data_IF_573066288672
#
_entry.id   IF_573066288672
#
_cell.length_a   1.000
_cell.length_b   1.000
_cell.length_c   1.000
_cell.angle_alpha   90.00
_cell.angle_beta   90.00
_cell.angle_gamma   90.00
#
_symmetry.space_group_name_H-M   'P 1'
#
loop_
_entity.id
_entity.type
_entity.pdbx_description
1 polymer ?
#
# COMPACT_ATOMS: atom_id res chain seq x y z
N UNK A 1 -14.31 2.66 -29.25
CA UNK A 1 -14.24 2.22 -27.73
C UNK A 1 -14.83 3.40 -26.59
N UNK A 2 -15.93 2.50 -26.04
CA UNK A 2 -16.77 3.36 -24.89
C UNK A 2 -15.46 3.77 -23.99
N UNK A 3 -15.12 4.45 -23.85
CA UNK A 3 -14.11 5.29 -22.29
C UNK A 3 -15.34 4.74 -21.10
N UNK A 4 -15.05 3.83 -20.46
CA UNK A 4 -15.78 4.00 -19.20
C UNK A 4 -15.26 4.93 -18.33
N UNK A 5 -16.36 6.40 -17.82
CA UNK A 5 -15.56 7.37 -17.24
C UNK A 5 -14.99 7.18 -15.79
N UNK A 6 -14.20 7.23 -15.60
CA UNK A 6 -13.21 6.90 -14.19
C UNK A 6 -13.45 8.20 -13.50
N UNK A 7 -14.90 9.15 -13.93
CA UNK A 7 -15.39 10.38 -13.01
C UNK A 7 -14.95 10.09 -11.41
N UNK A 8 -14.27 10.42 -10.62
CA UNK A 8 -14.61 10.21 -9.32
C UNK A 8 -13.58 9.44 -8.59
N UNK A 9 -13.34 8.99 -9.07
CA UNK A 9 -12.71 7.37 -8.81
C UNK A 9 -11.04 7.99 -7.77
N UNK A 10 -10.65 7.25 -6.70
CA UNK A 10 -9.78 7.60 -6.22
C UNK A 10 -9.09 5.95 -6.43
N UNK A 11 -7.81 5.78 -6.77
CA UNK A 11 -6.89 4.83 -6.63
C UNK A 11 -5.69 4.77 -5.78
N UNK A 12 -5.98 4.22 -4.59
CA UNK A 12 -5.01 4.12 -3.26
C UNK A 12 -3.83 3.49 -3.94
N UNK A 13 -3.39 2.74 -4.93
CA UNK A 13 -2.40 1.68 -4.56
C UNK A 13 -1.88 2.05 -6.36
N UNK A 14 -0.91 2.76 -6.31
CA UNK A 14 -0.70 2.91 -8.43
C UNK A 14 1.24 3.07 -7.77
N UNK A 15 1.78 2.00 -8.56
CA UNK A 15 3.58 2.64 -9.12
C UNK A 15 4.00 3.28 -10.04
N UNK A 16 4.54 4.02 -10.20
CA UNK A 16 5.32 4.64 -11.31
C UNK A 16 6.56 4.42 -11.35
N UNK A 17 7.06 5.00 -12.63
CA UNK A 17 8.63 5.50 -13.06
C UNK A 17 8.89 6.52 -11.92
N UNK A 18 10.11 6.97 -11.57
CA UNK A 18 11.18 5.96 -11.51
C UNK A 18 10.71 4.90 -10.58
N UNK A 19 11.29 3.41 -10.87
CA UNK A 19 11.28 2.48 -9.90
C UNK A 19 12.00 1.08 -10.76
N UNK A 20 12.34 0.05 -9.62
CA UNK A 20 13.19 -1.31 -10.08
C UNK A 20 12.66 -1.72 -11.24
N UNK A 21 11.85 -2.10 -11.21
CA UNK A 21 11.01 -2.36 -12.37
C UNK A 21 10.22 -1.19 -13.40
N UNK A 22 10.20 -1.74 -14.95
CA UNK A 22 9.59 -0.98 -15.91
C UNK A 22 8.29 -0.62 -15.74
N UNK A 23 7.27 0.33 -15.32
CA UNK A 23 6.23 0.99 -15.22
C UNK A 23 5.68 1.56 -16.12
N UNK A 24 4.21 1.43 -16.35
CA UNK A 24 3.53 1.56 -17.52
C UNK A 24 3.79 3.14 -18.08
N UNK A 25 4.08 3.87 -16.52
CA UNK A 25 3.96 5.70 -16.30
C UNK A 25 4.87 6.04 -15.77
N UNK A 26 5.12 6.82 -15.91
CA UNK A 26 5.96 8.18 -15.22
C UNK A 26 4.88 8.75 -14.43
N UNK A 27 5.50 9.66 -13.12
CA UNK A 27 4.31 10.84 -12.76
C UNK A 27 3.34 11.34 -12.70
N UNK A 28 4.07 12.15 -14.26
CA UNK A 28 3.83 13.49 -14.87
C UNK A 28 2.45 12.58 -15.70
N UNK A 29 2.77 11.40 -16.65
CA UNK A 29 2.40 10.92 -17.47
C UNK A 29 0.86 9.90 -16.76
N UNK A 30 1.13 9.87 -16.14
CA UNK A 30 -0.54 9.28 -14.76
C UNK A 30 -1.21 10.55 -14.45
N UNK A 31 -0.64 11.90 -14.31
CA UNK A 31 -1.25 12.85 -13.86
C UNK A 31 -2.05 13.38 -14.97
N UNK A 32 -1.35 13.45 -16.01
CA UNK A 32 -1.96 13.61 -17.74
C UNK A 32 -3.26 12.37 -17.78
N UNK A 33 -2.89 11.62 -17.87
CA UNK A 33 -4.05 10.08 -18.06
C UNK A 33 -5.25 10.48 -16.85
N UNK A 34 -4.79 10.40 -15.44
CA UNK A 34 -6.02 10.87 -14.44
C UNK A 34 -6.82 12.04 -14.68
N UNK A 35 -6.07 12.75 -14.79
CA UNK A 35 -6.97 14.47 -15.45
C UNK A 35 -7.77 14.14 -16.33
N UNK A 36 -7.36 13.28 -17.49
CA UNK A 36 -7.91 13.06 -18.63
C UNK A 36 -9.63 12.32 -18.42
N UNK A 37 -9.08 10.88 -17.65
CA UNK A 37 -10.53 10.52 -17.19
C UNK A 37 -11.25 11.04 -16.33
N UNK A 38 -11.17 12.18 -15.52
CA UNK A 38 -11.69 12.62 -14.52
C UNK A 38 -11.37 11.91 -12.95
N UNK A 39 -10.31 11.19 -12.86
CA UNK A 39 -9.83 10.39 -11.56
C UNK A 39 -10.23 11.80 -10.71
N UNK A 40 -10.69 11.42 -9.21
CA UNK A 40 -10.28 12.21 -8.10
C UNK A 40 -9.17 12.50 -7.17
N UNK A 41 -8.32 11.12 -7.41
CA UNK A 41 -7.37 11.11 -6.68
C UNK A 41 -6.19 9.90 -7.11
N UNK A 42 -5.28 9.87 -7.17
CA UNK A 42 -4.06 8.62 -6.65
C UNK A 42 -3.48 9.00 -5.55
N UNK A 43 -2.82 7.56 -5.21
CA UNK A 43 -1.80 7.24 -4.30
C UNK A 43 -0.69 6.91 -4.89
N UNK A 44 0.52 7.53 -5.21
CA UNK A 44 1.75 7.10 -5.68
C UNK A 44 2.19 6.03 -4.73
N UNK A 45 2.71 4.83 -4.66
CA UNK A 45 3.47 3.86 -4.31
C UNK A 45 4.73 3.30 -4.66
N UNK A 46 5.97 3.55 -4.11
CA UNK A 46 7.26 2.59 -3.94
C UNK A 46 7.71 1.96 -3.11
N UNK A 47 8.30 0.70 -3.71
CA UNK A 47 8.89 0.36 -2.21
C UNK A 47 10.08 0.16 -1.96
N UNK A 48 10.75 1.33 -2.41
CA UNK A 48 12.21 1.77 -2.14
C UNK A 48 12.52 3.27 -0.86
N UNK A 49 10.60 3.71 -0.56
CA UNK A 49 10.92 4.72 0.22
C UNK A 49 9.40 5.17 0.37
N UNK A 50 9.89 6.90 0.29
CA UNK A 50 8.60 7.45 -0.07
C UNK A 50 7.97 8.25 -1.07
N UNK A 51 7.36 8.70 -1.52
CA UNK A 51 6.57 9.87 -2.64
C UNK A 51 5.95 10.90 -2.60
N UNK A 52 6.17 11.52 -1.78
CA UNK A 52 5.29 12.91 -1.05
C UNK A 52 6.09 13.89 -1.92
N UNK A 53 7.41 14.37 -2.26
CA UNK A 53 8.11 14.69 -3.10
C UNK A 53 7.49 14.84 -4.55
N UNK A 54 7.16 13.54 -5.22
CA UNK A 54 6.65 13.13 -6.52
C UNK A 54 5.69 13.75 -6.15
N UNK A 55 4.54 13.30 -5.26
CA UNK A 55 2.98 13.88 -5.57
C UNK A 55 3.13 15.77 -5.47
N UNK A 56 3.96 16.08 -4.81
CA UNK A 56 3.73 17.11 -4.75
C UNK A 56 4.23 18.01 -6.14
N UNK A 57 5.16 17.17 -7.16
CA UNK A 57 5.41 18.06 -7.81
C UNK A 57 4.29 17.39 -9.23
N UNK A 58 3.53 16.61 -9.16
CA UNK A 58 2.75 16.15 -9.55
C UNK A 58 1.03 17.49 -9.86
N UNK A 59 1.07 17.52 -8.24
CA UNK A 59 0.40 18.40 -8.02
C UNK A 59 0.04 19.88 -8.48
N UNK A 60 1.74 20.22 -8.63
CA UNK A 60 2.43 21.49 -8.79
C UNK A 60 1.95 21.24 -11.15
N UNK A 61 2.03 20.38 -11.22
CA UNK A 61 2.04 19.70 -12.59
C UNK A 61 0.57 20.19 -12.75
N UNK A 62 -0.19 19.89 -12.20
CA UNK A 62 -1.65 19.51 -12.49
C UNK A 62 -1.97 21.19 -12.60
N UNK A 63 -1.72 21.92 -11.60
CA UNK A 63 -1.71 23.10 -11.62
C UNK A 63 -1.08 24.29 -12.45
N UNK A 64 -0.21 23.64 -13.25
CA UNK A 64 0.33 24.22 -14.29
C UNK A 64 0.00 24.19 -15.40
N UNK A 65 -0.28 23.07 -15.77
CA UNK A 65 -0.62 22.31 -17.53
C UNK A 65 -2.12 22.37 -17.84
N UNK A 66 -2.51 21.73 -16.51
CA UNK A 66 -4.44 21.45 -16.74
C UNK A 66 -5.25 22.72 -15.88
N UNK A 67 -4.74 23.70 -15.40
CA UNK A 67 -5.29 24.65 -14.36
C UNK A 67 -6.18 24.25 -13.91
N UNK A 68 -5.23 23.48 -12.69
CA UNK A 68 -5.80 23.03 -11.38
C UNK A 68 -7.14 22.52 -11.44
N UNK A 69 -7.19 21.11 -12.08
CA UNK A 69 -8.23 20.43 -12.50
C UNK A 69 -8.44 19.27 -10.67
N UNK A 70 -9.68 19.10 -11.11
CA UNK A 70 -9.96 18.50 -9.99
C UNK A 70 -9.30 17.02 -9.41
N UNK A 71 -8.47 17.00 -9.13
CA UNK A 71 -7.50 15.60 -8.94
C UNK A 71 -6.39 16.19 -8.21
N UNK A 72 -6.56 15.23 -7.24
CA UNK A 72 -5.09 15.32 -6.39
C UNK A 72 -3.92 13.97 -6.02
N UNK A 73 -2.64 14.45 -6.57
CA UNK A 73 -1.66 13.06 -5.92
C UNK A 73 -1.54 12.77 -4.93
N UNK A 74 -1.27 11.91 -4.13
CA UNK A 74 -0.97 11.67 -2.50
C UNK A 74 0.11 11.04 -2.56
N UNK A 75 1.21 11.41 -1.82
CA UNK A 75 1.88 10.61 -1.65
C UNK A 75 2.05 9.45 -0.70
N UNK A 76 2.63 8.32 -0.31
CA UNK A 76 2.76 7.23 0.50
C UNK A 76 4.33 6.76 0.90
N UNK A 77 4.58 6.13 2.18
CA UNK A 77 6.12 5.61 2.68
C UNK A 77 5.33 4.36 2.78
N UNK A 78 6.74 3.42 2.43
CA UNK A 78 7.00 1.82 2.31
C UNK A 78 7.78 2.21 3.25
N UNK A 79 7.81 0.58 4.52
CA UNK A 79 8.38 0.54 5.65
C UNK A 79 9.37 -0.26 5.61
N UNK A 80 9.95 -0.41 4.32
CA UNK A 80 11.26 -1.32 4.01
C UNK A 80 12.55 -0.86 4.45
N UNK A 81 13.42 -1.54 4.50
CA UNK A 81 15.13 -1.46 4.25
C UNK A 81 15.51 0.07 4.60
N UNK A 82 15.08 0.26 2.55
CA UNK A 82 15.55 1.94 2.57
C UNK A 82 15.32 2.58 3.56
N UNK A 83 14.22 2.81 4.05
CA UNK A 83 13.72 3.70 4.78
C UNK A 83 14.29 3.33 6.27
N UNK A 84 14.65 2.27 6.79
CA UNK A 84 15.33 1.76 7.62
C UNK A 84 14.38 0.80 8.89
N UNK A 85 13.10 -0.30 7.80
CA UNK A 85 12.90 -0.76 8.56
C UNK A 85 10.89 0.20 8.97
N UNK A 86 11.38 -0.56 10.52
CA UNK A 86 9.91 0.41 11.47
C UNK A 86 10.33 1.64 11.85
N UNK A 87 10.92 2.39 11.94
CA UNK A 87 11.49 3.60 11.45
C UNK A 87 9.92 4.82 11.63
N UNK A 88 9.77 4.87 12.95
CA UNK A 88 9.22 6.05 13.52
C UNK A 88 9.73 7.91 12.94
N UNK A 89 10.75 7.65 13.36
CA UNK A 89 11.40 9.02 12.48
C UNK A 89 11.33 9.30 11.32
N UNK A 90 11.48 8.42 10.34
CA UNK A 90 11.14 8.86 8.68
C UNK A 90 9.58 8.21 8.84
N UNK A 91 9.18 7.56 9.13
CA UNK A 91 7.37 7.67 9.30
C UNK A 91 6.77 9.43 9.53
N UNK A 92 7.29 9.99 10.87
CA UNK A 92 6.90 11.67 10.80
C UNK A 92 6.92 12.59 10.25
N UNK A 93 8.41 12.56 9.37
CA UNK A 93 8.88 13.11 8.26
C UNK A 93 7.69 13.06 6.69
N UNK A 94 7.40 11.57 7.08
CA UNK A 94 6.76 11.31 5.62
C UNK A 94 5.39 12.04 5.86
N UNK A 95 4.59 12.01 6.95
CA UNK A 95 3.19 12.17 7.30
C UNK A 95 2.97 14.17 7.42
N UNK A 96 3.93 14.56 8.22
CA UNK A 96 4.50 16.01 8.26
C UNK A 96 4.28 16.35 6.27
N UNK A 97 4.91 15.61 5.64
CA UNK A 97 4.75 16.40 4.17
C UNK A 97 3.97 15.53 3.57
N UNK A 98 3.12 14.98 4.23
CA UNK A 98 1.47 14.63 3.61
C UNK A 98 1.39 13.61 3.15
N UNK A 99 1.93 12.56 3.80
CA UNK A 99 1.62 11.29 2.87
C UNK A 99 0.17 10.27 3.74
N UNK A 100 -0.47 9.96 2.80
CA UNK A 100 -1.72 9.38 3.37
C UNK A 100 -1.71 8.28 3.61
N UNK A 101 -1.11 7.45 2.88
CA UNK A 101 -0.98 6.18 3.47
C UNK A 101 0.33 5.31 3.59
N UNK A 102 0.60 4.52 4.92
CA UNK A 102 1.74 4.12 5.60
C UNK A 102 1.81 2.43 5.26
N UNK A 103 2.88 1.69 4.07
CA UNK A 103 2.44 0.67 3.87
C UNK A 103 3.55 -0.02 4.83
N UNK A 104 3.27 -1.10 5.72
CA UNK A 104 4.15 -1.94 6.27
C UNK A 104 4.99 -2.70 5.50
N UNK A 105 6.12 -3.34 5.43
CA UNK A 105 6.69 -3.65 4.86
C UNK A 105 6.53 -4.56 3.61
N UNK A 106 6.87 -4.45 2.20
CA UNK A 106 6.42 -5.29 1.35
C UNK A 106 7.48 -6.15 0.44
N UNK A 107 8.55 -5.48 -0.02
CA UNK A 107 9.67 -6.73 -0.61
C UNK A 107 10.70 -7.52 0.73
N UNK A 108 10.59 -6.52 1.27
CA UNK A 108 11.54 -6.84 3.11
C UNK A 108 10.55 -7.70 4.22
N UNK A 109 9.25 -7.33 3.93
CA UNK A 109 8.25 -8.44 4.55
C UNK A 109 9.29 -10.02 5.00
N UNK A 110 9.13 -10.43 5.88
CA UNK A 110 9.35 -11.71 6.20
C UNK A 110 8.72 -12.63 6.06
N UNK A 111 7.51 -12.52 5.11
CA UNK A 111 6.54 -13.18 4.69
C UNK A 111 7.17 -13.20 3.15
N UNK A 112 7.67 -12.33 2.65
CA UNK A 112 7.65 -12.09 1.32
C UNK A 112 8.99 -12.58 0.93
N UNK A 113 10.30 -12.30 1.33
CA UNK A 113 11.61 -13.01 1.53
C UNK A 113 11.20 -14.73 1.50
N UNK A 114 10.18 -15.38 2.47
CA UNK A 114 10.11 -16.75 2.60
C UNK A 114 9.60 -17.18 1.37
N UNK A 115 8.54 -16.49 1.05
CA UNK A 115 7.75 -17.11 -0.80
C UNK A 115 8.37 -16.93 -1.62
N UNK A 116 9.43 -15.92 -1.73
CA UNK A 116 10.83 -16.13 -3.09
C UNK A 116 12.03 -16.98 -2.40
N UNK A 117 11.91 -17.53 -1.36
CA UNK A 117 12.96 -18.41 -0.90
C UNK A 117 13.98 -17.75 -0.85
N UNK A 118 13.80 -16.68 0.12
CA UNK A 118 15.40 -16.28 0.86
C UNK A 118 14.99 -16.42 2.08
N UNK A 119 16.24 -15.73 3.23
CA UNK A 119 15.92 -16.03 4.27
C UNK A 119 15.11 -14.73 4.68
N UNK A 120 14.24 -15.49 5.58
CA UNK A 120 12.79 -14.36 6.21
C UNK A 120 13.94 -13.92 7.46
N UNK A 121 14.63 -13.98 8.20
CA UNK A 121 15.24 -13.49 8.86
C UNK A 121 15.98 -12.08 8.62
N UNK A 122 16.34 -11.72 7.01
CA UNK A 122 16.83 -10.87 6.36
C UNK A 122 15.66 -9.47 6.23
N UNK A 123 14.44 -9.74 6.87
CA UNK A 123 13.03 -9.19 6.14
C UNK A 123 12.87 -8.06 7.89
N UNK A 124 12.44 -7.13 7.26
CA UNK A 124 11.24 -6.42 8.68
C UNK A 124 10.53 -6.83 8.85
N UNK A 125 10.54 -7.57 10.37
CA UNK A 125 9.73 -7.90 11.64
C UNK A 125 8.67 -6.98 11.99
N UNK A 126 7.43 -7.96 11.84
CA UNK A 126 6.37 -6.55 12.55
C UNK A 126 5.66 -7.59 13.65
N UNK A 127 5.83 -8.69 13.31
CA UNK A 127 5.59 -9.31 15.36
C UNK A 127 6.57 -10.57 15.48
N UNK A 128 6.34 -11.07 16.33
CA UNK A 128 7.25 -12.03 17.18
C UNK A 128 6.36 -12.51 18.36
N UNK A 129 6.18 -13.96 18.45
CA UNK A 129 5.86 -14.49 18.81
C UNK A 129 4.21 -14.41 19.72
N UNK A 130 3.52 -14.20 17.78
CA UNK A 130 2.26 -14.01 18.11
C UNK A 130 1.91 -12.79 18.71
N UNK A 131 2.59 -11.65 18.79
CA UNK A 131 2.54 -10.07 19.81
C UNK A 131 2.80 -9.45 18.44
N UNK A 132 2.55 -7.91 17.81
CA UNK A 132 3.45 -6.60 17.67
C UNK A 132 4.76 -6.64 18.41
N UNK A 133 5.47 -6.38 17.40
CA UNK A 133 7.31 -5.99 18.38
C UNK A 133 7.06 -4.47 18.85
N UNK A 134 7.62 -4.13 19.35
CA UNK A 134 7.86 -3.00 20.82
C UNK A 134 7.49 -1.48 19.46
N UNK A 135 8.31 -1.13 18.58
CA UNK A 135 8.21 -0.55 17.66
C UNK A 135 7.17 -0.11 16.63
N UNK A 136 5.83 -1.53 16.43
CA UNK A 136 4.81 -1.04 15.80
C UNK A 136 4.55 -0.04 16.86
N UNK A 137 3.62 -0.26 18.08
CA UNK A 137 3.06 1.19 18.85
C UNK A 137 3.60 2.60 18.67
N UNK A 138 4.67 2.92 18.49
CA UNK A 138 4.90 4.44 17.72
C UNK A 138 4.79 4.55 16.38
N UNK A 139 4.53 3.65 15.80
CA UNK A 139 4.09 3.41 13.99
C UNK A 139 2.42 3.66 14.08
N UNK A 140 1.97 2.81 15.26
CA UNK A 140 0.64 3.08 15.11
C UNK A 140 0.04 4.53 15.79
N UNK A 141 0.89 4.82 17.11
CA UNK A 141 0.69 6.36 16.98
C UNK A 141 0.84 7.34 16.20
N UNK A 142 1.48 7.31 15.80
CA UNK A 142 1.92 8.12 14.52
C UNK A 142 0.61 8.25 13.34
N UNK A 143 0.20 6.63 12.83
CA UNK A 143 -0.50 6.71 12.13
C UNK A 143 -2.24 7.19 12.17
N UNK A 144 -2.55 6.97 13.55
CA UNK A 144 -3.66 7.69 14.38
C UNK A 144 -3.20 9.17 14.59
N UNK A 145 -2.36 9.87 14.69
CA UNK A 145 -2.07 11.37 14.97
C UNK A 145 -2.74 11.75 13.88
N UNK A 146 -2.12 11.37 12.62
CA UNK A 146 -2.36 11.98 11.32
C UNK A 146 -3.61 11.49 10.82
N UNK A 147 -4.26 10.40 11.20
CA UNK A 147 -5.46 10.08 10.49
C UNK A 147 -5.12 9.89 9.11
N UNK A 148 -3.50 8.90 9.15
CA UNK A 148 -3.61 8.35 7.90
C UNK A 148 -4.06 6.99 7.64
N UNK A 149 -3.79 6.32 6.47
CA UNK A 149 -4.21 4.48 6.42
C UNK A 149 -2.79 3.81 6.86
N UNK A 150 -3.26 2.99 7.19
CA UNK A 150 -2.36 1.80 7.40
C UNK A 150 -2.49 0.38 6.74
N UNK A 151 -1.58 0.38 5.21
CA UNK A 151 -1.68 -0.95 4.74
C UNK A 151 -0.71 -2.32 5.54
N UNK A 152 -1.61 -3.30 4.97
CA UNK A 152 -0.79 -4.46 5.61
C UNK A 152 0.27 -4.97 4.54
N UNK A 153 0.54 -4.73 3.43
CA UNK A 153 1.43 -4.68 2.50
C UNK A 153 1.81 -6.18 2.06
N UNK A 154 3.10 -6.81 2.30
CA UNK A 154 3.31 -8.26 2.13
C UNK A 154 3.47 -9.17 3.00
N UNK A 155 3.12 -8.37 4.09
CA UNK A 155 2.80 -9.41 5.67
C UNK A 155 1.88 -10.69 5.40
N UNK A 156 2.14 -11.95 6.29
CA UNK A 156 1.36 -13.17 6.28
C UNK A 156 -0.34 -12.32 6.65
N UNK A 157 -1.03 -13.54 6.44
CA UNK A 157 -2.37 -13.26 7.02
C UNK A 157 -2.40 -13.31 8.52
N UNK A 158 -1.58 -14.21 8.83
CA UNK A 158 -1.50 -14.50 10.42
C UNK A 158 -1.11 -13.18 11.38
N UNK A 159 -0.20 -12.94 10.27
CA UNK A 159 0.90 -11.17 11.22
C UNK A 159 -0.74 -9.87 10.58
N UNK A 160 -0.99 -10.09 9.54
CA UNK A 160 -2.43 -9.10 9.07
C UNK A 160 -3.78 -9.44 9.88
N UNK A 161 -3.82 -10.18 11.15
CA UNK A 161 -4.78 -10.20 11.67
C UNK A 161 -4.16 -9.56 13.27
N UNK A 162 -3.48 -10.40 13.67
CA UNK A 162 -1.96 -9.53 14.68
C UNK A 162 -2.01 -8.14 14.76
N UNK A 163 -1.83 -7.45 13.71
CA UNK A 163 -1.04 -5.98 13.30
C UNK A 163 -2.66 -5.43 13.57
N UNK A 164 -3.94 -5.92 12.59
CA UNK A 164 -5.00 -5.17 12.19
C UNK A 164 -5.59 -5.23 13.55
N UNK A 165 -5.79 -5.96 14.86
CA UNK A 165 -6.08 -6.17 16.16
C UNK A 165 -5.31 -4.72 17.07
N UNK A 166 -4.14 -5.33 16.74
CA UNK A 166 -3.38 -3.94 17.86
C UNK A 166 -3.63 -2.83 17.11
N UNK A 167 -3.62 -2.37 15.99
CA UNK A 167 -3.73 -0.68 15.62
C UNK A 167 -5.29 -0.19 15.74
N UNK A 168 -6.58 -1.36 15.47
CA UNK A 168 -7.30 -0.64 16.44
C UNK A 168 -7.59 -0.20 17.68
N UNK A 169 -6.89 -1.45 18.83
CA UNK A 169 -6.84 -1.29 19.49
C UNK A 169 -6.19 0.10 20.43
N UNK A 170 -4.67 0.59 19.26
CA UNK A 170 -3.99 1.56 19.39
C UNK A 170 -5.09 3.07 19.03
N UNK A 171 -6.09 2.71 18.28
CA UNK A 171 -7.15 3.93 18.14
C UNK A 171 -6.74 3.75 16.37
N UNK A 172 -6.08 3.14 15.98
CA UNK A 172 -5.83 3.70 13.84
C UNK A 172 -7.52 2.96 13.38
N UNK A 173 -8.24 3.86 13.07
CA UNK A 173 -9.58 3.78 12.20
C UNK A 173 -8.74 3.72 10.91
N UNK A 174 -7.92 3.87 9.76
CA UNK A 174 -8.25 3.82 8.65
C UNK A 174 -7.00 2.38 8.35
N UNK A 175 -7.48 1.17 8.04
CA UNK A 175 -6.90 -0.10 7.68
C UNK A 175 -7.03 -0.51 6.41
N UNK A 176 -6.38 -1.01 5.94
CA UNK A 176 -6.33 -1.86 4.66
C UNK A 176 -5.57 -3.16 4.50
N UNK A 177 -6.30 -4.26 3.93
CA UNK A 177 -5.53 -5.24 3.79
C UNK A 177 -5.00 -5.45 2.90
N UNK A 178 -3.25 -5.23 1.75
CA UNK A 178 -3.53 -5.04 0.95
C UNK A 178 -3.13 -6.87 -0.06
N UNK A 179 -3.39 -6.54 -1.31
CA UNK A 179 -2.80 -7.69 -2.12
C UNK A 179 -3.47 -9.62 -1.66
N UNK A 180 -4.74 -9.56 -0.58
CA UNK A 180 -5.05 -10.61 0.41
C UNK A 180 -5.51 -11.55 -0.69
N UNK A 181 -5.71 -12.03 -1.56
CA UNK A 181 -5.84 -12.63 -2.88
C UNK A 181 -4.06 -12.78 -3.98
N UNK A 182 -3.41 -11.96 -3.85
CA UNK A 182 -1.95 -12.50 -3.97
C UNK A 182 -1.15 -13.54 -3.48
N UNK A 183 -1.03 -14.27 -4.34
CA UNK A 183 0.25 -15.62 -3.76
C UNK A 183 0.70 -15.73 -2.59
N UNK A 184 1.71 -14.48 -2.83
CA UNK A 184 2.46 -13.72 -1.61
C UNK A 184 2.00 -13.84 0.09
N UNK A 185 0.72 -12.99 -0.14
CA UNK A 185 -0.67 -13.13 0.99
C UNK A 185 -0.80 -14.42 1.16
N UNK A 186 -1.85 -14.72 -0.09
CA UNK A 186 -2.66 -15.98 0.04
C UNK A 186 -3.62 -16.09 1.40
N UNK A 187 -4.10 -14.93 1.25
CA UNK A 187 -5.42 -14.98 2.33
C UNK A 187 -6.71 -15.56 1.93
N UNK A 188 -6.99 -16.63 2.98
CA UNK A 188 -8.15 -17.04 2.44
C UNK A 188 -9.82 -16.34 2.34
N UNK A 189 -10.91 -16.62 2.21
CA UNK A 189 -12.29 -15.91 2.13
C UNK A 189 -12.60 -15.61 3.38
N UNK A 190 -12.34 -16.29 4.03
CA UNK A 190 -13.10 -16.80 5.24
C UNK A 190 -11.89 -15.90 6.45
N UNK A 191 -10.78 -15.31 5.94
CA UNK A 191 -9.78 -14.14 6.77
C UNK A 191 -10.49 -13.07 6.45
N UNK A 192 -10.54 -12.92 4.87
CA UNK A 192 -11.18 -11.78 4.78
C UNK A 192 -12.63 -11.06 5.44
N UNK A 193 -13.09 -12.41 5.42
CA UNK A 193 -14.59 -11.90 5.89
C UNK A 193 -14.50 -11.61 7.62
N UNK A 194 -14.10 -12.14 8.40
CA UNK A 194 -13.30 -11.87 9.70
C UNK A 194 -12.41 -10.60 10.07
N UNK A 195 -11.73 -10.31 8.42
CA UNK A 195 -11.24 -8.70 8.60
C UNK A 195 -12.26 -7.42 8.02
N UNK A 196 -13.75 -8.13 7.75
CA UNK A 196 -14.51 -7.47 7.36
C UNK A 196 -14.99 -6.19 7.72
N UNK A 197 -15.11 -6.29 9.25
CA UNK A 197 -16.20 -5.61 10.25
C UNK A 197 -15.40 -4.06 10.08
N UNK A 198 -14.80 -3.49 9.70
CA UNK A 198 -13.76 -2.08 9.52
C UNK A 198 -12.76 -1.85 8.63
N UNK A 199 -12.55 -3.05 7.73
CA UNK A 199 -11.17 -2.80 6.63
C UNK A 199 -11.99 -2.02 5.21
N UNK A 200 -11.22 -1.71 4.97
CA UNK A 200 -11.90 -0.89 3.45
C UNK A 200 -10.22 -1.78 2.73
N UNK A 201 -11.09 -2.45 2.10
CA UNK A 201 -10.32 -3.58 0.87
C UNK A 201 -9.71 -2.84 0.32
N UNK A 202 -8.94 -2.31 -0.47
CA UNK A 202 -8.06 -2.68 -1.48
C UNK A 202 -7.88 -3.79 -2.23
N UNK A 203 -8.84 -3.78 -3.25
CA UNK A 203 -9.24 -4.37 -3.98
C UNK A 203 -8.27 -4.84 -5.65
N UNK A 204 -8.38 -5.32 -5.88
CA UNK A 204 -8.31 -5.89 -7.62
C UNK A 204 -9.59 -7.08 -7.27
N UNK A 205 -10.30 -6.12 -7.42
CA UNK A 205 -12.26 -6.74 -8.32
C UNK A 205 -12.38 -7.96 -7.97
N UNK A 206 -13.33 -8.15 -7.15
CA UNK A 206 -14.48 -9.24 -7.47
C UNK A 206 -14.72 -10.32 -8.44
N UNK A 207 -14.16 -10.04 -9.87
CA UNK A 207 -13.90 -10.51 -10.82
C UNK A 207 -12.73 -11.65 -11.09
N UNK A 208 -11.25 -11.83 -10.46
CA UNK A 208 -10.44 -12.45 -10.19
C UNK A 208 -10.64 -13.91 -9.36
N UNK A 209 -10.95 -13.54 -8.55
CA UNK A 209 -11.10 -14.58 -7.36
C UNK A 209 -11.96 -16.14 -8.14
N UNK A 210 -12.99 -16.12 -9.60
CA UNK A 210 -13.75 -16.94 -10.06
C UNK A 210 -12.18 -17.54 -10.93
N UNK A 211 -11.28 -17.01 -11.72
CA UNK A 211 -11.01 -17.54 -12.65
C UNK A 211 -9.35 -18.14 -12.19
N UNK A 212 -8.89 -17.50 -10.72
CA UNK A 212 -7.57 -18.13 -10.57
C UNK A 212 -7.84 -19.33 -9.82
N UNK A 213 -8.92 -19.45 -9.32
CA UNK A 213 -9.07 -20.99 -8.14
C UNK A 213 -8.71 -22.20 -9.25
N UNK A 214 -8.97 -21.68 -10.43
CA UNK A 214 -8.74 -23.40 -11.81
C UNK A 214 -7.30 -23.10 -12.04
N UNK A 215 -6.51 -22.61 -11.32
CA UNK A 215 -5.15 -22.72 -12.56
C UNK A 215 -3.91 -22.84 -10.98
N UNK A 216 -3.68 -24.19 -11.33
CA UNK A 216 -2.54 -24.64 -10.54
C UNK A 216 -1.16 -24.07 -10.97
N UNK A 217 -0.37 -23.59 -10.60
CA UNK A 217 1.13 -23.00 -11.19
C UNK A 217 1.39 -24.54 -11.37
N UNK A 218 1.74 -24.35 -12.72
CA UNK A 218 2.65 -25.13 -13.57
C UNK A 218 4.31 -25.04 -13.07
N UNK A 219 4.97 -25.64 -12.56
CA UNK A 219 6.49 -25.91 -12.17
C UNK A 219 7.26 -25.38 -12.57
N UNK A 220 7.79 -24.36 -12.95
CA UNK A 220 8.76 -23.56 -13.08
C UNK A 220 10.46 -24.42 -13.19
N UNK A 221 11.45 -24.53 -14.03
CA UNK A 221 12.47 -25.74 -13.81
C UNK A 221 13.24 -24.76 -13.28
#
# INVERSE_FOLDING_TARGET
>A
MSVYPMKGVIDMHVHTNPDLRLRAYDDLELTDAAVKVGARAIVIKTHQGTTMDRAYLCNRYNKIVHGDKDFTMFGSITLNHPVGGLNPAALEVALKLGAKVVWLPTQHAQNHLAKFGKNPDDGVKVTENGKIVPEMKDIFQLVKDYDAVLGTAHISPEESFIVCDAARAAGVKKLVVTHPEWWVVDMSIEGLRCSAGTLLCTEHGRRQVQEQSARKPRGHP
#
